data_IF_042718294412
#
_entry.id   IF_042718294412
#
_cell.length_a   1.000
_cell.length_b   1.000
_cell.length_c   1.000
_cell.angle_alpha   90.00
_cell.angle_beta   90.00
_cell.angle_gamma   90.00
#
_symmetry.space_group_name_H-M   'P 1'
#
loop_
_entity.id
_entity.type
_entity.pdbx_description
1 polymer ?
#
# COMPACT_ATOMS: atom_id res chain seq x y z
N UNK A 1 -7.01 -13.10 -24.94
CA UNK A 1 -7.52 -13.71 -24.21
C UNK A 1 -6.62 -12.35 -23.05
N UNK A 2 -7.87 -11.69 -22.75
CA UNK A 2 -8.04 -11.05 -20.98
C UNK A 2 -8.00 -11.55 -20.37
N UNK A 3 -6.67 -11.85 -19.44
CA UNK A 3 -6.40 -12.64 -18.55
C UNK A 3 -6.65 -11.70 -16.97
N UNK A 4 -8.03 -12.02 -16.73
CA UNK A 4 -8.55 -10.75 -15.70
C UNK A 4 -7.57 -11.80 -14.39
N UNK A 5 -6.71 -11.05 -13.72
CA UNK A 5 -6.34 -11.40 -12.16
C UNK A 5 -6.58 -10.64 -11.21
N UNK A 6 -7.27 -11.58 -10.00
CA UNK A 6 -7.18 -10.87 -8.42
C UNK A 6 -6.32 -10.83 -8.09
N UNK A 7 -5.39 -9.76 -7.19
CA UNK A 7 -4.49 -9.75 -6.28
C UNK A 7 -5.33 -9.59 -4.77
N UNK A 8 -4.92 -10.18 -4.16
CA UNK A 8 -5.50 -9.75 -2.49
C UNK A 8 -4.21 -8.97 -1.97
N UNK A 9 -4.01 -7.95 -1.26
CA UNK A 9 -3.37 -7.16 -0.82
C UNK A 9 -4.00 -6.96 0.64
N UNK A 10 -2.70 -7.59 2.04
CA UNK A 10 -3.44 -7.17 3.09
C UNK A 10 -2.58 -6.36 3.95
N UNK A 11 -3.15 -5.80 4.64
CA UNK A 11 -2.14 -4.29 5.43
C UNK A 11 -1.43 -5.44 6.58
N UNK A 12 -0.03 -5.15 6.79
CA UNK A 12 0.64 -5.74 7.57
C UNK A 12 0.48 -5.08 8.88
N UNK A 13 -0.50 -4.24 9.08
CA UNK A 13 -0.44 -3.73 10.88
C UNK A 13 -1.97 -4.31 11.44
N UNK A 14 -2.93 -4.67 10.29
CA UNK A 14 -4.37 -4.87 10.57
C UNK A 14 -4.74 -5.61 10.75
N UNK A 15 -4.31 -6.60 9.26
CA UNK A 15 -4.77 -7.29 8.41
C UNK A 15 -5.87 -7.31 7.79
N UNK A 16 -5.97 -5.60 7.29
CA UNK A 16 -7.24 -5.75 6.49
C UNK A 16 -6.60 -6.13 4.90
N UNK A 17 -7.88 -7.03 4.08
CA UNK A 17 -7.90 -7.09 2.75
C UNK A 17 -7.89 -6.58 2.14
N UNK A 18 -7.48 -6.17 1.04
CA UNK A 18 -8.57 -5.28 -0.53
C UNK A 18 -7.89 -6.62 -1.28
N UNK A 19 -9.11 -6.62 -2.34
CA UNK A 19 -8.85 -7.35 -3.38
C UNK A 19 -8.74 -6.20 -4.84
N UNK A 20 -7.67 -6.84 -5.58
CA UNK A 20 -7.33 -5.64 -6.95
C UNK A 20 -7.73 -6.24 -8.01
N UNK A 21 -8.71 -6.40 -8.49
CA UNK A 21 -8.94 -6.54 -9.96
C UNK A 21 -7.68 -5.90 -11.18
N UNK A 22 -7.21 -6.80 -11.61
CA UNK A 22 -6.17 -6.78 -12.19
C UNK A 22 -6.50 -6.83 -13.75
N UNK A 23 -6.51 -5.92 -14.66
CA UNK A 23 -6.60 -5.69 -15.95
C UNK A 23 -5.23 -6.26 -16.86
N UNK A 24 -4.62 -7.51 -16.87
CA UNK A 24 -3.73 -7.58 -17.95
C UNK A 24 -3.38 -6.58 -18.82
N UNK A 25 -2.77 -5.90 -19.07
CA UNK A 25 -1.82 -4.45 -20.34
C UNK A 25 -1.45 -5.89 -21.31
N UNK A 26 -1.27 -5.62 -22.71
CA UNK A 26 -1.52 -5.96 -23.23
C UNK A 26 0.32 -7.03 -23.50
N UNK A 27 1.21 -6.38 -22.69
CA UNK A 27 1.94 -6.51 -22.63
C UNK A 27 2.63 -7.90 -22.50
N UNK A 28 1.52 -8.44 -21.59
CA UNK A 28 1.44 -9.97 -21.35
C UNK A 28 2.47 -10.54 -20.09
N UNK A 29 3.10 -10.00 -18.96
CA UNK A 29 4.08 -10.58 -18.03
C UNK A 29 4.04 -9.51 -16.59
N UNK A 30 3.68 -10.44 -15.99
CA UNK A 30 3.87 -10.00 -14.31
C UNK A 30 3.45 -9.16 -13.81
N UNK A 31 2.42 -9.55 -13.07
CA UNK A 31 1.50 -9.12 -11.69
C UNK A 31 2.67 -8.76 -10.66
N UNK A 32 3.60 -7.89 -10.38
CA UNK A 32 4.53 -7.41 -9.72
C UNK A 32 3.86 -6.25 -8.83
N UNK A 33 3.90 -6.25 -7.58
CA UNK A 33 3.84 -5.38 -6.89
C UNK A 33 3.77 -3.72 -7.29
N UNK A 34 4.99 -3.67 -8.09
CA UNK A 34 5.35 -2.29 -8.93
C UNK A 34 3.85 -1.82 -9.83
N UNK A 35 3.34 -2.80 -10.39
CA UNK A 35 2.10 -2.78 -11.09
C UNK A 35 0.95 -2.74 -10.48
N UNK A 36 0.93 -2.92 -8.88
CA UNK A 36 -0.09 -2.80 -8.39
C UNK A 36 0.15 -1.27 -7.76
N UNK A 37 1.03 -0.43 -7.67
CA UNK A 37 1.36 0.80 -6.74
C UNK A 37 0.10 1.39 -7.48
N UNK A 38 0.01 1.88 -8.58
CA UNK A 38 -0.70 2.82 -9.28
C UNK A 38 -2.49 2.93 -8.21
N UNK A 39 -3.16 1.08 -8.55
CA UNK A 39 -4.25 1.03 -7.78
C UNK A 39 -4.56 1.46 -6.66
N UNK A 40 -3.61 0.83 -5.86
CA UNK A 40 -3.38 0.86 -4.29
C UNK A 40 -3.49 2.34 -4.15
N UNK A 41 -2.57 2.68 -4.69
CA UNK A 41 -2.37 4.61 -4.19
C UNK A 41 -3.34 5.53 -4.75
N UNK A 42 -4.96 5.06 -5.35
CA UNK A 42 -5.87 4.90 -5.80
C UNK A 42 -7.36 5.11 -4.38
N UNK A 43 -6.65 3.66 -4.03
CA UNK A 43 -7.40 3.41 -2.66
C UNK A 43 -6.64 4.06 -1.47
N UNK A 44 -5.49 4.88 -1.46
CA UNK A 44 -4.83 6.01 -0.53
C UNK A 44 -4.08 4.52 0.04
N UNK A 45 -3.69 3.92 -0.24
CA UNK A 45 -2.84 2.42 0.53
C UNK A 45 -1.50 2.69 0.30
N UNK A 46 -0.47 2.64 0.92
CA UNK A 46 0.96 3.19 0.88
C UNK A 46 1.68 1.86 1.08
N UNK A 47 2.82 1.63 0.00
CA UNK A 47 3.51 0.44 -0.58
C UNK A 47 4.96 1.81 -0.48
N UNK A 48 5.60 0.93 0.59
CA UNK A 48 7.10 2.42 0.53
C UNK A 48 7.72 1.45 -0.59
N UNK A 49 9.10 2.40 -1.04
CA UNK A 49 9.69 2.30 -1.87
C UNK A 49 10.90 0.77 -1.81
N UNK A 50 10.70 -0.22 -2.11
CA UNK A 50 12.06 -1.22 -1.68
C UNK A 50 11.12 -1.77 -0.56
N UNK A 51 9.91 -1.84 -0.07
CA UNK A 51 9.48 -2.56 1.01
C UNK A 51 8.34 -3.26 0.18
N UNK A 52 8.28 -4.96 0.32
CA UNK A 52 7.02 -5.78 0.16
C UNK A 52 5.69 -5.09 0.83
N UNK A 53 6.10 -4.18 2.04
CA UNK A 53 5.24 -3.52 3.22
C UNK A 53 3.99 -2.95 2.61
N UNK A 54 2.81 -3.30 3.19
CA UNK A 54 1.59 -2.18 2.17
C UNK A 54 0.82 -1.89 3.58
N UNK A 55 0.42 -1.31 3.79
CA UNK A 55 -0.47 0.24 4.57
C UNK A 55 -1.74 0.17 4.48
N UNK A 56 -2.67 -0.12 5.05
CA UNK A 56 -4.01 0.53 4.71
C UNK A 56 -3.90 1.69 5.14
N UNK A 57 -4.74 2.71 4.69
CA UNK A 57 -4.72 4.42 4.98
C UNK A 57 -5.02 4.38 6.29
N UNK A 58 -5.41 3.63 7.18
CA UNK A 58 -5.43 4.38 8.88
C UNK A 58 -4.45 3.60 9.32
N UNK A 59 -3.66 2.67 9.19
CA UNK A 59 -2.81 2.70 9.57
C UNK A 59 -1.50 3.28 9.27
N UNK A 60 -1.47 3.68 7.95
CA UNK A 60 -0.55 4.28 7.06
C UNK A 60 -0.58 5.69 7.90
N UNK A 61 -1.75 6.29 8.15
CA UNK A 61 -1.89 7.63 9.01
C UNK A 61 -1.29 7.45 10.47
N UNK A 62 -2.16 6.34 10.64
CA UNK A 62 -1.40 6.19 12.52
C UNK A 62 0.27 6.32 12.57
N UNK A 63 0.86 5.20 11.29
CA UNK A 63 2.38 5.75 11.87
C UNK A 63 2.75 6.91 11.12
N UNK A 64 1.98 7.99 10.44
CA UNK A 64 2.51 8.93 10.38
C UNK A 64 2.07 9.85 11.33
N UNK A 65 1.28 9.60 12.05
CA UNK A 65 0.92 10.60 13.02
C UNK A 65 2.21 10.53 14.25
N UNK A 66 2.43 9.38 14.65
CA UNK A 66 3.82 8.24 15.38
C UNK A 66 4.73 9.24 15.21
N UNK A 67 5.21 9.18 14.12
CA UNK A 67 6.75 9.38 13.12
C UNK A 67 6.37 11.05 13.59
N UNK A 68 5.49 11.60 13.35
CA UNK A 68 5.51 13.45 13.74
C UNK A 68 5.43 13.65 15.12
N UNK A 69 4.77 13.04 16.05
CA UNK A 69 5.03 13.10 17.74
C UNK A 69 6.56 12.52 18.09
N UNK A 70 6.76 11.92 17.64
CA UNK A 70 8.21 11.42 17.72
C UNK A 70 9.33 12.53 17.35
N UNK A 71 8.86 13.54 16.04
CA UNK A 71 10.24 14.53 15.90
C UNK A 71 9.56 15.81 16.70
N UNK A 72 8.69 15.69 17.52
CA UNK A 72 8.30 17.07 18.27
C UNK A 72 9.01 17.31 19.48
N UNK A 73 10.14 18.02 19.63
CA UNK A 73 11.43 18.48 20.67
C UNK A 73 10.70 18.61 21.64
N UNK A 74 10.36 17.90 22.97
CA UNK A 74 9.95 18.85 24.42
C UNK A 74 10.63 20.07 24.17
N UNK A 75 9.48 20.96 23.92
CA UNK A 75 10.37 22.49 24.39
C UNK A 75 10.03 22.80 26.04
N UNK A 76 11.66 21.75 26.63
CA UNK A 76 11.28 22.54 28.03
C UNK A 76 11.65 23.98 28.16
N UNK A 77 10.90 24.73 28.81
CA UNK A 77 10.88 25.79 29.61
C UNK A 77 9.97 25.71 31.11
#
# INVERSE_FOLDING_TARGET
>A
MISEASVIVMCDLCREEVELHLVASADGESYSLRCLRPELRRMRWIVEDGSDEALCPDCAHLETERAAARRTPKRTS
#
